data_IF_311672241607
#
_entry.id   IF_311672241607
#
_cell.length_a   1.000
_cell.length_b   1.000
_cell.length_c   1.000
_cell.angle_alpha   90.00
_cell.angle_beta   90.00
_cell.angle_gamma   90.00
#
_symmetry.space_group_name_H-M   'P 1'
#
loop_
_entity.id
_entity.type
_entity.pdbx_description
1 polymer ?
#
# COMPACT_ATOMS: atom_id res chain seq x y z
N UNK A 1 -28.72 -66.68 -30.30
CA UNK A 1 -28.73 -64.65 -30.58
C UNK A 1 -28.33 -64.29 -29.15
N UNK A 2 -26.65 -64.41 -29.08
CA UNK A 2 -25.88 -63.25 -27.95
C UNK A 2 -26.00 -61.92 -28.32
N UNK A 3 -26.92 -60.82 -27.71
CA UNK A 3 -26.68 -59.36 -28.06
C UNK A 3 -25.62 -58.93 -27.11
N UNK A 4 -24.42 -58.48 -27.99
CA UNK A 4 -23.27 -58.15 -26.60
C UNK A 4 -23.42 -56.47 -26.40
N UNK A 5 -23.91 -56.10 -25.11
CA UNK A 5 -24.44 -54.93 -25.07
C UNK A 5 -22.49 -54.32 -24.37
N UNK A 6 -22.39 -53.95 -25.43
CA UNK A 6 -20.80 -53.03 -25.28
C UNK A 6 -21.33 -51.35 -24.63
N UNK A 7 -20.91 -52.00 -23.22
CA UNK A 7 -21.28 -50.54 -22.37
C UNK A 7 -20.35 -49.85 -22.77
N UNK A 8 -20.21 -48.37 -23.78
CA UNK A 8 -19.04 -47.83 -24.18
C UNK A 8 -19.38 -46.11 -22.72
N UNK A 9 -18.14 -46.76 -21.70
CA UNK A 9 -18.01 -45.99 -20.77
C UNK A 9 -17.39 -44.50 -21.19
N UNK A 10 -17.96 -43.72 -21.66
CA UNK A 10 -18.06 -42.61 -22.12
C UNK A 10 -17.14 -41.59 -21.09
N UNK A 11 -15.53 -41.72 -20.89
CA UNK A 11 -15.02 -40.99 -20.07
C UNK A 11 -15.10 -39.63 -20.55
N UNK A 12 -15.83 -38.72 -19.83
CA UNK A 12 -15.92 -37.31 -20.08
C UNK A 12 -14.82 -36.89 -19.14
N UNK A 13 -13.76 -36.78 -20.08
CA UNK A 13 -12.85 -36.05 -19.38
C UNK A 13 -12.88 -34.69 -18.84
N UNK A 14 -14.11 -33.69 -17.74
CA UNK A 14 -14.28 -32.56 -17.53
C UNK A 14 -12.90 -31.93 -17.64
N UNK A 15 -12.41 -31.31 -18.63
CA UNK A 15 -10.98 -30.40 -18.64
C UNK A 15 -11.70 -29.13 -17.88
N UNK A 16 -12.00 -29.25 -16.17
CA UNK A 16 -11.88 -28.30 -15.63
C UNK A 16 -10.83 -27.34 -15.99
N UNK A 17 -10.52 -25.59 -16.41
CA UNK A 17 -9.81 -24.76 -16.87
C UNK A 17 -9.36 -24.94 -15.05
N UNK A 18 -8.08 -25.69 -15.15
CA UNK A 18 -7.69 -25.14 -13.90
C UNK A 18 -7.24 -23.69 -14.27
N UNK A 19 -8.09 -22.61 -13.84
CA UNK A 19 -7.60 -20.98 -13.73
C UNK A 19 -6.74 -20.86 -12.07
N UNK A 20 -5.56 -21.13 -12.74
CA UNK A 20 -4.95 -20.56 -11.70
C UNK A 20 -4.89 -18.92 -11.42
N UNK A 21 -6.00 -19.02 -10.44
CA UNK A 21 -5.74 -17.59 -9.99
C UNK A 21 -4.38 -17.13 -9.26
N UNK A 22 -3.88 -16.52 -10.00
CA UNK A 22 -2.71 -15.55 -9.51
C UNK A 22 -2.90 -14.96 -8.18
N UNK A 23 -1.93 -15.37 -7.33
CA UNK A 23 -2.32 -14.09 -6.20
C UNK A 23 -2.96 -13.14 -6.33
N UNK A 24 -3.99 -12.48 -6.26
CA UNK A 24 -4.16 -10.53 -6.69
C UNK A 24 -2.86 -9.74 -5.74
N UNK A 25 -2.43 -8.30 -5.90
CA UNK A 25 -1.51 -8.15 -4.96
C UNK A 25 -2.27 -7.47 -4.10
N UNK A 26 -1.76 -7.45 -3.15
CA UNK A 26 -2.58 -7.07 -1.67
C UNK A 26 -1.40 -6.69 -0.86
N UNK A 27 -1.42 -5.79 0.22
CA UNK A 27 -0.47 -5.36 0.80
C UNK A 27 -1.54 -5.35 2.13
N UNK A 28 -0.66 -5.58 3.37
CA UNK A 28 -0.60 -5.35 5.09
C UNK A 28 -0.31 -4.57 5.16
N UNK A 29 -0.87 -3.53 6.36
CA UNK A 29 -0.35 -2.51 6.99
C UNK A 29 -0.79 -2.60 8.56
N UNK A 30 0.40 -2.10 8.98
CA UNK A 30 0.11 -1.88 10.99
C UNK A 30 0.53 -0.51 11.20
N UNK A 31 0.22 -0.12 12.38
CA UNK A 31 0.29 1.36 12.93
C UNK A 31 0.37 2.39 12.25
N UNK A 32 -0.79 2.06 10.92
CA UNK A 32 -0.75 3.46 10.73
C UNK A 32 -1.46 4.68 11.17
N UNK A 33 -0.27 5.77 11.62
CA UNK A 33 -0.96 6.52 12.19
C UNK A 33 -0.22 7.95 11.23
N UNK A 34 -1.22 9.10 11.31
CA UNK A 34 -0.61 10.75 11.34
C UNK A 34 -0.55 11.18 12.70
N UNK A 35 0.73 12.03 12.78
CA UNK A 35 0.97 12.77 13.69
C UNK A 35 -0.01 13.70 14.15
N UNK A 36 -0.70 14.38 15.19
CA UNK A 36 -2.00 15.17 15.48
C UNK A 36 -1.00 16.54 15.46
N UNK A 37 -1.90 17.70 14.60
CA UNK A 37 -2.02 18.53 14.36
C UNK A 37 -1.96 19.89 15.05
N UNK A 38 -0.93 20.71 15.49
CA UNK A 38 -1.51 21.67 16.60
C UNK A 38 -1.88 22.54 15.82
N UNK A 39 -2.97 23.50 16.11
CA UNK A 39 -4.03 24.78 15.98
C UNK A 39 -2.52 25.68 15.02
N UNK A 40 -3.09 25.86 13.90
CA UNK A 40 -2.58 26.43 12.91
C UNK A 40 -1.15 25.58 12.10
N UNK A 41 -0.94 24.66 12.05
CA UNK A 41 0.21 23.91 11.47
C UNK A 41 -0.76 22.95 10.35
N UNK A 42 -0.29 23.30 9.61
CA UNK A 42 -0.46 22.87 7.88
C UNK A 42 0.60 21.69 7.57
N UNK A 43 1.56 21.31 8.48
CA UNK A 43 2.30 20.22 7.67
C UNK A 43 2.57 18.96 8.86
N UNK A 44 2.62 18.42 8.40
CA UNK A 44 2.62 16.91 9.51
C UNK A 44 3.16 15.45 8.97
N UNK A 45 3.32 14.22 10.17
CA UNK A 45 4.06 13.15 9.69
C UNK A 45 3.35 12.49 9.66
N UNK A 46 3.40 11.32 8.66
CA UNK A 46 2.80 9.96 8.73
C UNK A 46 3.12 9.14 8.84
N UNK A 47 3.33 7.76 8.98
CA UNK A 47 4.05 6.47 9.75
C UNK A 47 3.09 5.35 9.51
N UNK A 48 3.95 4.46 9.44
CA UNK A 48 3.12 2.72 9.10
C UNK A 48 4.13 1.55 8.33
N UNK A 49 4.12 0.46 8.88
CA UNK A 49 4.32 -0.26 7.84
C UNK A 49 3.25 -1.16 7.44
N UNK A 50 4.50 -1.76 6.15
CA UNK A 50 4.06 -2.10 5.14
C UNK A 50 4.35 -3.48 4.58
N UNK A 51 3.46 -3.97 3.94
CA UNK A 51 3.60 -5.57 3.48
C UNK A 51 3.08 -5.80 2.52
N UNK A 52 3.79 -6.10 1.27
CA UNK A 52 3.22 -6.30 0.11
C UNK A 52 3.55 -7.81 -0.60
N UNK A 53 2.38 -8.50 -1.27
CA UNK A 53 2.74 -9.65 -1.42
C UNK A 53 3.30 -9.90 -2.32
N UNK A 54 3.99 -9.09 -3.14
CA UNK A 54 4.59 -8.83 -4.75
C UNK A 54 5.48 -7.43 -4.71
N UNK A 55 6.45 -7.10 -5.34
CA UNK A 55 7.40 -6.25 -5.46
C UNK A 55 6.92 -5.12 -5.83
N UNK A 56 7.25 -3.98 -5.52
CA UNK A 56 6.22 -2.93 -5.91
C UNK A 56 6.83 -1.50 -5.05
N UNK A 57 6.49 -0.77 -6.04
CA UNK A 57 6.83 0.63 -5.72
C UNK A 57 5.90 1.52 -5.39
N UNK A 58 5.63 2.41 -4.39
CA UNK A 58 4.65 3.53 -4.06
C UNK A 58 5.02 4.40 -5.13
N UNK A 59 4.58 4.87 -6.17
CA UNK A 59 4.85 6.01 -6.86
C UNK A 59 3.94 7.48 -6.49
N UNK A 60 2.48 7.19 -6.26
CA UNK A 60 1.58 8.20 -5.59
C UNK A 60 1.29 8.12 -4.18
N UNK A 61 1.14 8.77 -3.78
CA UNK A 61 0.14 8.94 -2.44
C UNK A 61 -1.19 10.31 -2.46
N UNK A 62 -2.31 10.15 -2.43
CA UNK A 62 -3.14 11.42 -2.08
C UNK A 62 -4.47 11.07 -0.94
N UNK A 63 -5.11 12.41 -0.95
CA UNK A 63 -6.01 12.12 0.18
C UNK A 63 -7.06 13.32 0.05
N UNK A 64 -8.14 13.33 0.06
CA UNK A 64 -9.03 14.41 0.49
C UNK A 64 -8.17 15.32 1.32
N UNK A 65 -8.27 16.72 1.40
CA UNK A 65 -8.48 17.62 2.81
C UNK A 65 -6.70 17.36 3.01
N UNK A 66 -5.71 16.90 2.13
CA UNK A 66 -4.45 17.09 1.92
C UNK A 66 -3.94 17.65 0.58
N UNK A 67 -3.32 18.15 0.34
CA UNK A 67 -2.96 18.94 -0.37
C UNK A 67 -1.73 18.01 -1.52
N UNK A 68 -0.68 17.80 -0.46
CA UNK A 68 0.14 17.05 -0.96
C UNK A 68 0.87 16.13 0.04
N UNK A 69 1.10 14.61 -0.56
CA UNK A 69 1.97 13.51 0.45
C UNK A 69 3.25 12.94 -0.11
N UNK A 70 4.30 13.51 0.27
CA UNK A 70 5.50 12.53 -0.10
C UNK A 70 6.03 11.55 0.54
N UNK A 71 6.72 10.58 0.61
CA UNK A 71 7.84 9.58 1.03
C UNK A 71 9.17 10.49 0.86
N UNK A 72 9.99 10.72 2.14
CA UNK A 72 10.79 11.33 2.88
C UNK A 72 11.95 10.04 3.01
N UNK A 73 13.07 10.16 3.36
CA UNK A 73 14.14 9.63 3.78
C UNK A 73 14.90 10.66 4.82
N UNK A 74 15.70 10.01 6.08
CA UNK A 74 16.25 11.07 6.60
C UNK A 74 17.71 10.39 6.78
N UNK A 75 18.67 11.19 5.87
CA UNK A 75 20.18 10.77 6.09
C UNK A 75 20.63 11.79 6.34
N UNK A 76 22.07 10.94 7.31
CA UNK A 76 23.17 12.14 8.15
C UNK A 76 24.12 12.36 7.22
N UNK A 77 24.40 13.55 6.99
CA UNK A 77 25.67 14.20 5.84
C UNK A 77 26.47 14.70 6.89
N UNK A 78 27.40 14.20 7.74
CA UNK A 78 28.17 14.71 8.97
C UNK A 78 27.15 14.35 10.29
N UNK A 79 27.11 16.63 10.69
CA UNK A 79 26.19 16.58 11.77
C UNK A 79 24.90 17.07 11.01
N UNK A 80 24.61 17.24 9.60
CA UNK A 80 24.08 17.99 8.69
C UNK A 80 22.50 17.05 8.66
N UNK A 81 21.37 16.70 9.20
CA UNK A 81 20.05 15.79 8.83
C UNK A 81 19.62 16.53 7.50
N UNK A 82 19.66 15.80 6.45
CA UNK A 82 18.51 15.93 5.03
C UNK A 82 18.21 14.94 4.87
N UNK A 83 16.50 15.64 4.33
CA UNK A 83 15.46 14.91 4.18
C UNK A 83 15.25 14.89 2.41
N UNK A 84 15.23 13.78 2.19
CA UNK A 84 15.15 13.79 0.81
C UNK A 84 13.77 13.03 0.05
N UNK A 85 13.19 13.21 -1.06
CA UNK A 85 12.04 13.15 -1.21
C UNK A 85 12.25 11.54 -2.12
N UNK A 86 12.10 10.44 -1.52
CA UNK A 86 11.88 8.68 -2.19
C UNK A 86 11.12 8.53 -2.90
N UNK A 87 10.77 7.34 -3.21
CA UNK A 87 9.82 6.73 -4.41
C UNK A 87 9.83 5.17 -3.22
N UNK A 88 9.50 4.43 -2.34
CA UNK A 88 9.96 3.44 -1.67
C UNK A 88 9.48 2.42 -2.84
N UNK A 89 10.50 1.45 -2.23
CA UNK A 89 11.10 0.65 -2.89
C UNK A 89 10.38 -1.16 -2.08
N UNK A 90 9.09 -1.66 -2.13
CA UNK A 90 8.78 -2.33 -1.73
C UNK A 90 9.51 -4.50 -2.31
N UNK A 91 9.91 -4.88 -1.34
CA UNK A 91 10.46 -6.18 -1.74
C UNK A 91 9.07 -7.36 -0.71
N UNK A 92 9.10 -8.17 -2.22
CA UNK A 92 7.75 -9.47 -2.03
C UNK A 92 7.81 -10.13 -0.16
N UNK A 93 6.96 -10.09 0.66
CA UNK A 93 6.80 -10.51 1.42
C UNK A 93 8.05 -10.27 2.88
N UNK A 94 8.34 -8.45 2.26
CA UNK A 94 9.03 -8.13 3.90
C UNK A 94 8.46 -6.62 3.81
N UNK A 95 8.88 -6.49 5.28
CA UNK A 95 8.12 -5.41 6.12
C UNK A 95 9.08 -4.08 5.30
N UNK A 96 8.23 -3.18 5.32
CA UNK A 96 8.85 -2.12 5.08
C UNK A 96 8.17 -0.65 5.91
N UNK A 97 9.07 0.17 6.67
CA UNK A 97 9.03 0.56 7.78
C UNK A 97 9.12 2.12 7.62
N UNK A 98 7.45 2.79 7.71
CA UNK A 98 8.09 4.34 7.83
C UNK A 98 7.51 4.55 9.45
N UNK A 99 8.76 4.78 10.11
CA UNK A 99 8.83 4.97 11.50
C UNK A 99 9.56 6.80 11.65
N UNK A 100 9.23 7.15 12.59
CA UNK A 100 9.95 8.12 13.51
C UNK A 100 11.89 7.68 13.23
N UNK A 101 12.65 9.10 13.05
CA UNK A 101 14.04 9.06 12.61
C UNK A 101 14.28 8.52 11.21
N UNK A 102 13.45 7.90 10.93
CA UNK A 102 13.90 7.02 9.45
C UNK A 102 12.86 7.24 8.27
N UNK A 103 12.75 6.76 7.24
CA UNK A 103 11.72 7.18 6.24
C UNK A 103 10.47 8.03 6.97
N UNK A 104 9.71 8.44 6.34
CA UNK A 104 8.17 8.86 6.29
C UNK A 104 7.62 9.42 5.70
N UNK A 105 6.08 9.53 5.78
CA UNK A 105 4.90 10.64 5.28
C UNK A 105 5.52 11.82 5.63
N UNK A 106 5.77 12.61 4.74
CA UNK A 106 5.24 14.28 4.79
C UNK A 106 4.03 14.51 3.84
N UNK A 107 2.76 15.48 4.79
CA UNK A 107 2.32 15.72 4.76
C UNK A 107 1.68 17.58 4.55
N UNK A 108 1.17 17.59 3.33
CA UNK A 108 1.29 19.34 3.17
C UNK A 108 -0.44 19.70 2.52
N UNK A 109 -0.29 21.10 3.27
CA UNK A 109 -1.37 21.35 3.03
C UNK A 109 -2.88 21.17 3.70
N UNK A 110 -2.49 20.83 4.52
CA UNK A 110 -3.96 20.09 5.07
C UNK A 110 -5.10 20.69 5.71
N UNK A 111 -6.18 20.10 5.37
CA UNK A 111 -7.76 20.70 6.36
C UNK A 111 -7.93 20.83 7.46
N UNK A 112 -8.07 22.37 7.98
CA UNK A 112 -8.68 22.16 9.08
C UNK A 112 -9.84 21.03 9.66
N UNK A 113 -10.19 20.54 8.91
CA UNK A 113 -11.59 19.69 9.15
C UNK A 113 -11.23 18.61 9.57
N UNK A 114 -9.42 18.18 9.01
CA UNK A 114 -9.41 16.83 8.52
C UNK A 114 -9.29 16.19 10.40
N UNK A 115 -8.70 17.01 11.45
CA UNK A 115 -8.62 17.37 12.90
C UNK A 115 -10.01 16.66 13.53
N UNK A 116 -10.79 17.02 13.25
CA UNK A 116 -12.22 16.62 13.64
C UNK A 116 -12.27 15.11 13.24
N UNK A 117 -11.94 14.62 12.09
CA UNK A 117 -12.33 13.07 11.97
C UNK A 117 -11.73 12.06 12.60
N UNK A 118 -10.66 12.13 13.20
CA UNK A 118 -10.05 11.35 13.76
C UNK A 118 -8.75 10.42 12.94
N UNK A 119 -9.81 10.32 11.77
CA UNK A 119 -9.12 9.22 11.05
C UNK A 119 -9.16 9.78 8.96
N UNK A 120 -8.55 9.23 8.54
CA UNK A 120 -8.18 9.97 7.05
C UNK A 120 -7.83 8.14 6.13
N UNK A 121 -8.48 8.19 5.37
CA UNK A 121 -7.85 7.00 4.24
C UNK A 121 -7.15 8.05 2.72
N UNK A 122 -5.55 7.16 3.02
CA UNK A 122 -4.97 7.71 2.27
C UNK A 122 -4.82 6.62 0.81
N UNK A 123 -4.77 7.06 -0.48
CA UNK A 123 -5.16 6.36 -1.53
C UNK A 123 -3.48 5.87 -1.83
N UNK A 124 -2.46 5.14 -1.90
CA UNK A 124 -1.79 4.73 -2.78
C UNK A 124 -1.36 4.67 -3.53
N UNK A 125 -1.48 4.30 -4.62
CA UNK A 125 -0.81 4.07 -5.91
C UNK A 125 0.83 3.18 -5.94
N UNK A 126 0.10 2.03 -6.50
CA UNK A 126 1.44 1.37 -6.58
C UNK A 126 1.26 0.58 -8.27
N UNK A 127 2.96 0.37 -8.42
CA UNK A 127 3.36 0.00 -9.37
C UNK A 127 3.78 -1.33 -8.96
N UNK A 128 2.92 -1.84 -9.82
CA UNK A 128 3.52 -3.88 -9.62
C UNK A 128 4.16 -4.72 -10.93
N UNK A 129 4.89 -4.31 -11.69
CA UNK A 129 5.77 -4.66 -13.08
C UNK A 129 4.93 -3.55 -13.77
N UNK A 130 4.14 -4.14 -14.57
CA UNK A 130 3.65 -2.95 -15.90
C UNK A 130 2.25 -2.05 -15.35
N UNK A 131 2.33 -2.78 -13.92
CA UNK A 131 0.28 -2.15 -14.09
C UNK A 131 0.46 -1.43 -12.64
N UNK A 132 -0.91 -0.26 -12.65
CA UNK A 132 -0.58 0.70 -11.66
C UNK A 132 -2.15 0.01 -11.23
N UNK A 133 -1.74 0.16 -9.22
CA UNK A 133 -2.68 -0.29 -8.75
C UNK A 133 -3.21 0.21 -7.51
N UNK A 134 -4.13 0.93 -7.20
CA UNK A 134 -4.60 1.65 -6.05
C UNK A 134 -5.07 1.08 -5.02
N UNK A 135 -4.71 1.15 -3.67
CA UNK A 135 -5.39 0.35 -2.67
C UNK A 135 -5.26 1.50 -1.51
N UNK A 136 -6.58 1.99 -0.93
CA UNK A 136 -6.63 2.59 0.45
C UNK A 136 -6.59 2.25 1.41
N UNK A 137 -6.00 2.87 1.96
CA UNK A 137 -5.29 2.32 3.38
C UNK A 137 -5.35 4.08 4.54
N UNK A 138 -6.22 3.05 6.05
CA UNK A 138 -6.58 4.17 6.89
C UNK A 138 -5.57 4.55 7.41
N UNK A 139 -5.51 5.53 7.96
CA UNK A 139 -4.62 6.62 9.08
C UNK A 139 -5.25 6.81 10.23
N UNK A 140 -4.69 6.48 11.37
CA UNK A 140 -5.22 6.83 12.86
C UNK A 140 -4.62 8.34 12.98
N UNK A 141 -5.54 9.46 13.43
CA UNK A 141 -4.71 10.69 13.22
C UNK A 141 -4.86 10.88 15.29
N UNK A 142 -2.91 10.84 15.76
CA UNK A 142 -2.92 11.01 16.97
C UNK A 142 -1.99 11.96 17.18
#
# INVERSE_FOLDING_TARGET
MKTSNYLIFYIVFSLFPLFSYGEEFSVANEDSLISELRPGQKITVGFMDITANEDAKIINIKAKMIGRIEAHSMTMDGEIMKMRKITPELVKNKKYELKPGGNHLMLFDIDRELKASGNVNLLFTFQVKNKLITKSIKFKIK
#
